data_IF_606076096396
#
_entry.id   IF_606076096396
#
_cell.length_a   1.000
_cell.length_b   1.000
_cell.length_c   1.000
_cell.angle_alpha   90.00
_cell.angle_beta   90.00
_cell.angle_gamma   90.00
#
_symmetry.space_group_name_H-M   'P 1'
#
loop_
_entity.id
_entity.type
_entity.pdbx_description
1 polymer ?
#
# COMPACT_ATOMS: atom_id res chain seq x y z
N UNK A 1 -7.68 21.11 11.82
CA UNK A 1 -9.09 19.95 11.80
C UNK A 1 -8.40 19.04 10.67
N UNK A 2 -8.56 19.87 9.12
CA UNK A 2 -8.51 19.05 7.95
C UNK A 2 -6.84 18.15 7.92
N UNK A 3 -5.93 18.68 8.35
CA UNK A 3 -4.99 17.82 8.69
C UNK A 3 -4.76 16.54 9.01
N UNK A 4 -5.62 16.88 10.31
CA UNK A 4 -6.09 15.37 10.95
C UNK A 4 -6.68 14.50 10.18
N UNK A 5 -7.94 14.68 9.31
CA UNK A 5 -7.94 14.01 8.30
C UNK A 5 -7.28 13.08 7.17
N UNK A 6 -6.27 13.84 6.91
CA UNK A 6 -5.56 13.77 5.71
C UNK A 6 -4.74 12.73 6.94
N UNK A 7 -4.10 12.69 7.73
CA UNK A 7 -3.45 11.80 8.92
C UNK A 7 -4.48 10.52 8.88
N UNK A 8 -5.64 10.96 9.36
CA UNK A 8 -6.36 9.36 9.78
C UNK A 8 -6.35 9.05 7.79
N UNK A 9 -6.41 9.48 6.88
CA UNK A 9 -6.95 8.49 5.61
C UNK A 9 -5.44 7.48 5.57
N UNK A 10 -4.20 8.31 6.20
CA UNK A 10 -2.89 7.33 5.85
C UNK A 10 -2.98 6.26 6.82
N UNK A 11 -3.52 6.54 8.18
CA UNK A 11 -3.48 5.36 9.36
C UNK A 11 -4.60 4.17 8.91
N UNK A 12 -5.47 4.69 8.03
CA UNK A 12 -6.88 3.58 7.72
C UNK A 12 -6.00 2.92 6.63
N UNK A 13 -5.25 3.42 5.96
CA UNK A 13 -4.84 2.68 4.93
C UNK A 13 -3.93 1.70 5.30
N UNK A 14 -2.69 1.78 6.57
CA UNK A 14 -2.02 1.29 6.86
C UNK A 14 -2.62 0.18 7.39
N UNK A 15 -3.90 0.57 8.39
CA UNK A 15 -4.89 -0.52 9.20
C UNK A 15 -5.06 -1.40 8.21
N UNK A 16 -5.55 -1.26 7.19
CA UNK A 16 -6.04 -2.04 6.05
C UNK A 16 -4.97 -3.06 5.39
N UNK A 17 -4.34 -2.73 5.31
CA UNK A 17 -2.81 -3.32 4.97
C UNK A 17 -2.64 -4.56 5.92
N UNK A 18 -2.97 -3.94 6.94
CA UNK A 18 -2.43 -5.08 8.20
C UNK A 18 -3.14 -6.47 8.58
N UNK A 19 -4.75 -5.67 7.78
CA UNK A 19 -5.40 -6.54 8.23
C UNK A 19 -5.38 -7.68 6.88
N UNK A 20 -5.08 -7.48 6.56
CA UNK A 20 -5.02 -8.09 4.97
C UNK A 20 -4.45 -9.55 4.97
N UNK A 21 -5.09 -10.70 4.67
CA UNK A 21 -4.13 -11.93 4.29
C UNK A 21 -2.80 -11.67 3.83
N UNK A 22 -2.05 -12.69 3.39
CA UNK A 22 -0.64 -12.62 2.72
C UNK A 22 -1.28 -12.73 1.15
N UNK A 23 -2.22 -13.57 0.55
CA UNK A 23 -2.67 -13.62 -0.20
C UNK A 23 -3.39 -12.15 -1.11
N UNK A 24 -4.47 -11.47 -0.21
CA UNK A 24 -4.66 -9.91 -0.24
C UNK A 24 -3.98 -9.63 -0.25
N UNK A 25 -2.77 -9.14 0.08
CA UNK A 25 -1.90 -8.16 0.23
C UNK A 25 -0.87 -7.99 -1.12
N UNK A 26 -1.06 -9.72 -1.85
CA UNK A 26 -0.08 -10.06 -3.29
C UNK A 26 -0.78 -9.20 -3.97
N UNK A 27 -2.26 -9.70 -3.91
CA UNK A 27 -3.48 -9.17 -5.01
C UNK A 27 -3.23 -8.00 -5.18
N UNK A 28 -3.62 -7.04 -3.77
CA UNK A 28 -3.46 -5.55 -3.74
C UNK A 28 -1.90 -4.63 -4.41
N UNK A 29 -1.03 -5.44 -4.11
CA UNK A 29 0.15 -4.98 -4.44
C UNK A 29 0.56 -5.21 -6.05
N UNK A 30 -0.38 -6.51 -6.72
CA UNK A 30 0.13 -6.62 -7.85
C UNK A 30 -0.93 -5.63 -8.56
N UNK A 31 -2.42 -5.50 -8.03
CA UNK A 31 -2.95 -3.89 -8.84
C UNK A 31 -2.70 -3.15 -8.83
N UNK A 32 -1.83 -2.03 -7.68
CA UNK A 32 -1.45 -1.25 -7.82
C UNK A 32 -0.22 -0.95 -8.62
N UNK A 33 0.81 -2.06 -8.77
CA UNK A 33 1.45 -2.01 -9.76
C UNK A 33 1.56 -2.38 -11.22
N UNK A 34 0.27 -2.94 -11.43
CA UNK A 34 -0.47 -2.68 -13.04
C UNK A 34 -0.90 -0.95 -13.17
N UNK A 35 -1.14 -0.52 -11.98
CA UNK A 35 -2.30 0.65 -12.55
C UNK A 35 -0.62 1.82 -12.88
N UNK A 36 0.42 1.49 -11.95
CA UNK A 36 1.78 1.93 -12.00
C UNK A 36 2.63 1.94 -13.16
N UNK A 37 2.25 1.12 -14.15
CA UNK A 37 3.04 0.06 -15.39
C UNK A 37 3.14 2.30 -16.09
N UNK A 38 1.96 2.81 -16.02
CA UNK A 38 2.22 3.95 -17.13
C UNK A 38 2.96 5.16 -16.59
N UNK A 39 3.90 5.30 -17.26
CA UNK A 39 4.21 6.69 -16.29
C UNK A 39 3.38 8.34 -15.96
N UNK A 40 2.44 7.89 -16.39
CA UNK A 40 1.16 8.91 -16.05
C UNK A 40 0.56 8.71 -14.59
N UNK A 41 0.76 7.57 -14.12
CA UNK A 41 0.38 6.63 -12.72
C UNK A 41 0.36 8.06 -12.10
N UNK A 42 -0.86 7.83 -11.03
CA UNK A 42 -1.11 9.07 -10.11
C UNK A 42 -0.72 8.78 -8.73
N UNK A 43 0.28 9.78 -8.36
CA UNK A 43 0.84 9.67 -7.30
C UNK A 43 0.35 8.58 -5.99
N UNK A 44 -1.16 8.65 -5.99
CA UNK A 44 -1.91 7.94 -5.00
C UNK A 44 -1.38 6.14 -5.01
N UNK A 45 -1.52 5.87 -6.55
CA UNK A 45 -0.94 4.44 -7.19
C UNK A 45 0.25 3.93 -5.86
N UNK A 46 0.86 5.08 -6.61
CA UNK A 46 2.86 4.95 -6.31
C UNK A 46 2.81 4.63 -4.80
N UNK A 47 1.89 5.50 -3.71
CA UNK A 47 2.33 5.19 -2.86
C UNK A 47 1.43 4.23 -2.12
N UNK A 48 0.21 3.87 -2.48
CA UNK A 48 -0.20 2.28 -2.35
C UNK A 48 0.71 0.95 -2.63
N UNK A 49 1.22 1.31 -3.70
CA UNK A 49 2.23 0.29 -3.79
C UNK A 49 3.50 0.14 -2.85
N UNK A 50 3.84 1.21 -2.36
CA UNK A 50 4.90 1.30 -1.58
C UNK A 50 4.55 1.06 -0.52
N UNK A 51 2.95 1.41 0.13
CA UNK A 51 2.77 0.55 1.32
C UNK A 51 2.59 -0.95 1.54
N UNK A 52 2.04 -0.83 0.18
CA UNK A 52 2.10 -2.40 0.00
C UNK A 52 3.34 -3.43 0.37
N UNK A 53 4.01 -2.77 -0.63
CA UNK A 53 5.88 -3.36 -0.44
C UNK A 53 6.17 -3.56 1.52
N UNK A 54 5.71 -2.25 1.97
CA UNK A 54 6.49 -1.99 3.34
C UNK A 54 5.58 -3.26 3.86
N UNK A 55 4.70 -3.58 3.59
CA UNK A 55 3.70 -4.50 4.95
C UNK A 55 4.40 -5.31 4.31
N UNK A 56 4.78 -5.83 3.30
CA UNK A 56 5.19 -7.05 3.36
C UNK A 56 6.34 -7.32 3.38
N UNK A 57 7.42 -6.70 3.22
CA UNK A 57 8.77 -6.41 4.08
C UNK A 57 8.60 -6.88 5.52
N UNK A 58 8.39 -6.00 6.27
CA UNK A 58 7.60 -6.38 7.88
C UNK A 58 7.42 -7.32 7.97
N UNK A 59 6.27 -8.11 7.19
CA UNK A 59 6.03 -9.41 7.47
C UNK A 59 6.77 -10.49 7.42
N UNK A 60 8.21 -10.49 6.13
CA UNK A 60 8.59 -11.09 5.65
C UNK A 60 9.92 -10.42 5.73
N UNK A 61 10.51 -10.33 6.75
CA UNK A 61 12.03 -9.22 6.72
C UNK A 61 12.94 -10.43 6.24
N UNK A 62 12.65 -11.56 5.74
CA UNK A 62 14.12 -12.67 5.45
C UNK A 62 13.91 -12.64 3.76
N UNK A 63 12.82 -12.29 3.00
CA UNK A 63 12.58 -12.60 1.78
C UNK A 63 13.74 -11.58 0.75
N UNK A 64 14.72 -10.85 1.32
CA UNK A 64 15.37 -10.24 0.15
C UNK A 64 16.74 -10.96 -0.76
#
# INVERSE_FOLDING_TARGET
MEIAIQSSNELEQRTRLRKMTDAQLVSFGKAARSLCRDPKCPEVFKRQLEEARAEWRRRHPRTL
#
